data_IF_678590913651
#
_entry.id   IF_678590913651
#
_cell.length_a   1.000
_cell.length_b   1.000
_cell.length_c   1.000
_cell.angle_alpha   90.00
_cell.angle_beta   90.00
_cell.angle_gamma   90.00
#
_symmetry.space_group_name_H-M   'P 1'
#
loop_
_entity.id
_entity.type
_entity.pdbx_description
1 polymer ?
#
# COMPACT_ATOMS: atom_id res chain seq x y z
N UNK A 1 -1.72 -0.22 9.57
CA UNK A 1 -1.78 -0.23 8.16
C UNK A 1 -2.67 -2.13 8.15
N UNK A 2 -3.61 -2.04 7.58
CA UNK A 2 -3.99 -3.93 6.69
C UNK A 2 -3.76 -4.43 5.62
N UNK A 3 -2.91 -5.24 5.85
CA UNK A 3 -2.94 -6.12 4.77
C UNK A 3 -4.08 -6.84 3.53
N UNK A 4 -3.26 -6.32 2.08
CA UNK A 4 -4.58 -6.91 1.30
C UNK A 4 -4.10 -8.18 0.44
N UNK A 5 -5.34 -8.52 -0.23
CA UNK A 5 -4.37 -9.75 -1.29
C UNK A 5 -3.97 -9.28 -2.49
N UNK A 6 -4.41 -8.17 -2.90
CA UNK A 6 -4.20 -7.04 -3.83
C UNK A 6 -2.60 -7.22 -4.18
N UNK A 7 -1.84 -7.05 -5.29
CA UNK A 7 -0.49 -7.09 -5.95
C UNK A 7 -0.26 -5.21 -6.43
N UNK A 8 0.59 -4.88 -5.36
CA UNK A 8 0.53 -3.20 -5.74
C UNK A 8 1.03 -3.18 -7.27
N UNK A 9 -0.25 -2.77 -8.25
CA UNK A 9 0.17 -2.54 -9.45
C UNK A 9 -0.48 -1.35 -10.28
N UNK A 10 -0.14 -0.44 -10.64
CA UNK A 10 -0.93 0.43 -11.86
C UNK A 10 -2.38 0.64 -11.98
N UNK A 11 -3.05 0.93 -11.51
CA UNK A 11 -4.55 1.51 -11.51
C UNK A 11 -4.46 1.96 -13.60
N UNK A 12 -5.34 1.61 -13.92
CA UNK A 12 -5.36 1.67 -15.21
C UNK A 12 -5.44 3.25 -16.00
N UNK A 13 -4.72 3.62 -16.83
CA UNK A 13 -3.87 5.77 -16.83
C UNK A 13 -3.16 5.95 -16.17
N UNK A 14 -2.43 4.65 -15.23
CA UNK A 14 -1.53 5.48 -14.06
C UNK A 14 -0.33 6.22 -14.81
N UNK A 15 -0.34 7.49 -14.96
CA UNK A 15 1.52 7.64 -15.05
C UNK A 15 2.19 8.38 -13.97
N UNK A 16 3.49 8.75 -14.10
CA UNK A 16 4.20 8.69 -13.00
C UNK A 16 4.11 9.88 -12.45
N UNK A 17 4.23 10.63 -11.33
CA UNK A 17 4.38 11.79 -11.06
C UNK A 17 5.84 12.46 -11.07
N UNK A 18 6.23 13.91 -10.85
CA UNK A 18 7.89 14.17 -10.55
C UNK A 18 8.97 12.96 -10.15
N UNK A 19 7.94 12.73 -9.24
CA UNK A 19 8.63 11.35 -8.21
C UNK A 19 8.40 10.25 -9.00
N UNK A 20 9.34 9.72 -10.16
CA UNK A 20 8.62 8.63 -10.66
C UNK A 20 9.39 7.23 -10.06
N UNK A 21 10.08 7.11 -9.30
CA UNK A 21 10.60 6.16 -8.19
C UNK A 21 9.95 5.69 -7.18
N UNK A 22 8.75 6.64 -7.16
CA UNK A 22 7.94 7.10 -5.77
C UNK A 22 7.09 5.33 -5.48
N UNK A 23 6.47 4.90 -6.91
CA UNK A 23 5.44 3.70 -6.94
C UNK A 23 6.08 3.03 -8.03
N UNK A 24 6.63 3.27 -9.04
CA UNK A 24 6.77 2.23 -10.30
C UNK A 24 7.65 1.22 -10.29
N UNK A 25 9.21 1.42 -9.45
CA UNK A 25 9.88 0.08 -9.61
C UNK A 25 9.46 -0.84 -8.44
N UNK A 26 8.53 -0.42 -7.38
CA UNK A 26 7.31 -1.64 -6.62
C UNK A 26 6.86 -2.72 -6.91
N UNK A 27 6.19 -2.16 -8.29
CA UNK A 27 5.05 -2.56 -9.06
C UNK A 27 5.52 -4.21 -9.17
N UNK A 28 4.47 -5.12 -9.09
CA UNK A 28 4.30 -6.96 -9.10
C UNK A 28 5.41 -7.33 -8.17
N UNK A 29 6.17 -6.99 -7.26
CA UNK A 29 6.77 -7.16 -6.37
C UNK A 29 6.71 -6.87 -4.85
N UNK A 30 5.20 -5.95 -4.21
CA UNK A 30 5.43 -5.74 -3.40
C UNK A 30 3.32 -6.02 -3.32
N UNK A 31 3.41 -6.06 -2.03
CA UNK A 31 1.72 -6.45 -1.73
C UNK A 31 1.12 -4.78 -1.07
N UNK A 32 -0.21 -4.88 -1.47
CA UNK A 32 -0.58 -3.33 -0.91
C UNK A 32 -1.00 -3.52 0.31
N UNK A 33 -1.25 -2.11 1.10
CA UNK A 33 -2.30 -1.96 2.59
C UNK A 33 -2.62 -0.66 2.43
N UNK A 34 -3.92 -0.88 3.31
CA UNK A 34 -4.60 -0.06 3.22
C UNK A 34 -5.11 0.88 5.09
N UNK A 35 -5.50 1.76 5.22
CA UNK A 35 -6.42 1.97 6.27
C UNK A 35 -5.18 3.16 7.56
N UNK A 36 -3.75 2.99 7.27
CA UNK A 36 -3.07 3.87 8.18
C UNK A 36 -2.74 2.80 8.98
N UNK A 37 -2.23 3.46 10.08
CA UNK A 37 -1.92 2.77 11.35
C UNK A 37 -1.75 4.05 12.39
N UNK A 38 -1.66 3.34 13.72
CA UNK A 38 -1.47 4.19 14.92
C UNK A 38 -0.01 5.64 14.73
N UNK A 39 0.75 5.14 14.25
CA UNK A 39 1.91 5.95 13.68
C UNK A 39 1.98 6.88 12.33
N UNK A 40 0.66 6.75 11.40
CA UNK A 40 0.63 7.13 10.64
C UNK A 40 0.33 8.84 10.72
N UNK A 41 0.88 9.75 10.29
CA UNK A 41 0.35 11.18 10.43
C UNK A 41 -1.17 11.39 10.05
N UNK A 42 -1.94 11.68 10.72
CA UNK A 42 -3.40 11.95 10.55
C UNK A 42 -3.41 12.56 8.82
N UNK A 43 -3.04 13.67 8.06
CA UNK A 43 -2.89 14.31 7.34
C UNK A 43 -2.96 13.00 5.68
N UNK A 44 -2.51 11.77 5.90
CA UNK A 44 -2.34 10.88 5.33
C UNK A 44 -3.42 9.62 5.36
N UNK A 45 -3.87 9.59 6.60
CA UNK A 45 -5.33 8.98 6.21
C UNK A 45 -6.36 9.10 5.26
N UNK A 46 -6.03 8.98 4.22
CA UNK A 46 -6.88 8.74 2.95
C UNK A 46 -7.28 7.52 2.65
N UNK A 47 -8.90 7.41 1.95
CA UNK A 47 -9.18 6.36 1.82
C UNK A 47 -8.32 5.58 0.40
N UNK A 48 -8.04 6.24 -0.58
CA UNK A 48 -7.32 6.20 -1.35
C UNK A 48 -5.77 6.22 -1.29
N UNK A 49 -5.55 6.12 -0.27
CA UNK A 49 -3.75 5.98 0.16
C UNK A 49 -3.11 4.63 -0.13
N UNK A 50 -2.42 4.26 -0.90
CA UNK A 50 -1.65 2.84 -0.79
C UNK A 50 -0.30 2.83 -0.59
N UNK A 51 -0.64 1.82 0.58
CA UNK A 51 1.06 1.44 0.86
C UNK A 51 1.20 0.23 0.55
N UNK A 52 2.58 -0.17 0.46
CA UNK A 52 3.11 -0.77 -0.35
C UNK A 52 4.03 -1.59 0.10
N UNK A 53 4.14 -2.91 1.04
CA UNK A 53 5.55 -3.58 1.43
C UNK A 53 6.02 -4.80 0.27
N UNK A 54 7.42 -5.34 0.36
CA UNK A 54 7.75 -6.87 0.42
C UNK A 54 6.46 -7.86 1.25
N UNK A 55 6.22 -8.92 0.56
CA UNK A 55 5.60 -9.26 1.34
C UNK A 55 5.58 -10.13 2.62
N UNK A 56 7.06 -10.64 3.07
CA UNK A 56 7.78 -11.30 4.39
C UNK A 56 7.49 -10.10 5.16
N UNK A 57 7.72 -8.76 4.97
CA UNK A 57 7.97 -7.75 5.95
C UNK A 57 7.14 -7.77 7.15
N UNK A 58 8.04 -7.83 8.25
CA UNK A 58 7.16 -7.88 9.61
C UNK A 58 7.40 -6.88 10.64
N UNK A 59 8.09 -6.03 10.11
CA UNK A 59 9.24 -5.22 10.83
C UNK A 59 7.97 -3.57 10.83
N UNK A 60 6.93 -3.53 10.17
CA UNK A 60 6.46 -2.33 9.60
C UNK A 60 4.59 -2.58 10.82
N UNK A 61 4.08 -1.30 11.08
CA UNK A 61 3.29 -1.41 12.10
C UNK A 61 1.43 -2.08 11.16
N UNK A 62 1.41 -3.15 10.70
CA UNK A 62 0.71 -3.61 10.01
C UNK A 62 -0.21 -4.98 10.72
N UNK A 63 -1.59 -5.11 10.46
CA UNK A 63 -2.25 -6.40 10.14
C UNK A 63 -2.90 -6.90 9.49
N UNK A 64 -4.00 -7.37 9.67
CA UNK A 64 -5.06 -7.58 8.61
C UNK A 64 -6.68 -7.61 9.22
N UNK A 65 -7.57 -7.47 7.65
CA UNK A 65 -8.69 -7.44 8.30
C UNK A 65 -9.37 -8.57 7.62
N UNK A 66 -10.24 -9.23 8.09
CA UNK A 66 -11.14 -10.57 7.31
C UNK A 66 -12.16 -9.69 6.90
N UNK A 67 -12.31 -10.88 5.41
CA UNK A 67 -13.60 -10.56 4.91
C UNK A 67 -14.42 -11.76 4.10
N UNK A 68 -15.71 -11.71 3.92
CA UNK A 68 -16.68 -12.79 3.51
C UNK A 68 -16.20 -12.49 1.86
N UNK A 69 -15.95 -13.84 1.14
CA UNK A 69 -16.27 -13.74 -0.48
C UNK A 69 -17.76 -13.28 -0.77
#
# INVERSE_FOLDING_TARGET
WEWTSDVFAPYPGFEPGPYREYSQPWFGSHRELRGGAFATHARMHHPRYRNFFEPQRSDVFAGFRTVAL
#
